data_IF_673839183122
#
_entry.id   IF_673839183122
#
_cell.length_a   1.000
_cell.length_b   1.000
_cell.length_c   1.000
_cell.angle_alpha   90.00
_cell.angle_beta   90.00
_cell.angle_gamma   90.00
#
_symmetry.space_group_name_H-M   'P 1'
#
loop_
_entity.id
_entity.type
_entity.pdbx_description
1 polymer ?
#
# COMPACT_ATOMS: atom_id res chain seq x y z
N UNK A 1 33.69 13.29 -53.98
CA UNK A 1 33.20 14.29 -52.71
C UNK A 1 32.12 13.27 -52.59
N UNK A 2 32.08 13.04 -51.23
CA UNK A 2 31.14 12.58 -50.41
C UNK A 2 30.68 13.02 -49.00
N UNK A 3 29.43 13.72 -49.31
CA UNK A 3 28.50 14.18 -48.23
C UNK A 3 27.91 13.44 -47.49
N UNK A 4 28.73 13.13 -45.97
CA UNK A 4 28.31 12.32 -45.03
C UNK A 4 27.04 13.43 -45.03
N UNK A 5 25.73 13.18 -44.85
CA UNK A 5 24.62 14.30 -44.05
C UNK A 5 23.89 13.34 -42.71
N UNK A 6 24.30 13.62 -42.07
CA UNK A 6 23.47 12.90 -40.81
C UNK A 6 22.45 13.04 -40.40
N UNK A 7 21.69 12.48 -40.33
CA UNK A 7 20.10 12.09 -40.05
C UNK A 7 19.63 12.77 -39.09
N UNK A 8 19.48 14.38 -38.72
CA UNK A 8 18.82 14.59 -36.99
C UNK A 8 17.49 13.43 -37.36
N UNK A 9 17.88 12.92 -36.05
CA UNK A 9 16.33 12.04 -35.00
C UNK A 9 16.07 12.98 -34.76
N UNK A 10 14.18 12.78 -35.12
CA UNK A 10 13.60 13.87 -34.27
C UNK A 10 13.07 13.52 -32.93
N UNK A 11 13.25 14.09 -31.94
CA UNK A 11 13.19 14.84 -30.93
C UNK A 11 12.52 13.67 -29.90
N UNK A 12 12.55 12.72 -29.51
CA UNK A 12 12.16 11.56 -28.90
C UNK A 12 11.85 12.51 -27.30
N UNK A 13 10.07 13.05 -28.04
CA UNK A 13 9.31 13.27 -26.30
C UNK A 13 9.10 11.99 -25.76
N UNK A 14 10.22 12.57 -24.79
CA UNK A 14 10.52 12.00 -23.32
C UNK A 14 8.72 11.79 -22.69
N UNK A 15 7.94 10.27 -23.60
CA UNK A 15 6.81 10.16 -22.66
C UNK A 15 7.38 10.15 -20.87
N UNK A 16 6.47 11.36 -20.53
CA UNK A 16 6.56 10.88 -18.84
C UNK A 16 5.70 9.94 -18.30
N UNK A 17 6.34 9.13 -18.19
CA UNK A 17 5.66 7.74 -17.14
C UNK A 17 5.29 8.50 -16.33
N UNK A 18 4.26 8.59 -16.69
CA UNK A 18 3.36 8.43 -15.14
C UNK A 18 3.59 6.96 -14.08
N UNK A 19 4.40 6.97 -13.80
CA UNK A 19 4.84 6.10 -12.78
C UNK A 19 4.03 6.05 -11.26
N UNK A 20 2.89 5.79 -11.72
CA UNK A 20 1.78 5.26 -10.54
C UNK A 20 2.82 4.63 -9.21
N UNK A 21 3.27 5.28 -8.70
CA UNK A 21 4.78 4.96 -7.50
C UNK A 21 4.15 3.95 -6.90
N UNK A 22 3.69 2.32 -7.28
CA UNK A 22 2.50 1.14 -6.90
C UNK A 22 3.75 0.57 -6.19
N UNK A 23 3.70 0.61 -4.61
CA UNK A 23 4.61 -0.04 -3.27
C UNK A 23 4.83 -1.22 -4.04
N UNK A 24 6.39 -1.65 -3.72
CA UNK A 24 6.70 -2.48 -4.33
C UNK A 24 6.07 -3.75 -2.84
N UNK A 25 5.04 -5.16 -3.64
CA UNK A 25 4.34 -5.37 -2.78
C UNK A 25 6.04 -5.96 -1.26
N UNK A 26 6.96 -5.98 -1.72
CA UNK A 26 7.72 -6.84 -0.16
C UNK A 26 7.41 -5.74 0.84
N UNK A 27 7.56 -4.56 0.52
CA UNK A 27 7.54 -3.02 1.63
C UNK A 27 5.82 -3.27 2.03
N UNK A 28 5.40 -3.19 1.18
CA UNK A 28 3.64 -3.06 1.57
C UNK A 28 3.88 -4.56 3.39
N UNK A 29 4.52 -5.87 2.68
CA UNK A 29 4.30 -6.91 3.95
C UNK A 29 5.09 -6.69 4.76
N UNK A 30 6.44 -6.35 4.63
CA UNK A 30 7.33 -5.55 5.58
C UNK A 30 6.16 -4.55 6.64
N UNK A 31 5.66 -3.49 6.08
CA UNK A 31 5.01 -2.52 6.85
C UNK A 31 3.54 -2.92 7.63
N UNK A 32 3.24 -4.29 6.67
CA UNK A 32 1.65 -4.81 7.46
C UNK A 32 2.23 -5.78 8.60
N UNK A 33 3.19 -6.64 8.56
CA UNK A 33 3.84 -6.78 9.18
C UNK A 33 4.42 -6.19 10.70
N UNK A 34 4.66 -5.82 10.48
CA UNK A 34 5.36 -4.50 11.69
C UNK A 34 3.96 -3.63 12.31
N UNK A 35 2.38 -3.32 11.29
CA UNK A 35 1.59 -3.31 12.56
C UNK A 35 1.01 -3.77 13.02
N UNK A 36 0.91 -5.16 11.90
CA UNK A 36 0.33 -6.56 13.18
C UNK A 36 0.89 -7.38 13.78
N UNK A 37 1.90 -6.70 14.12
CA UNK A 37 3.12 -6.90 15.30
C UNK A 37 2.16 -6.02 16.57
N UNK A 38 2.52 -4.64 16.26
CA UNK A 38 2.61 -3.41 17.05
C UNK A 38 0.92 -3.11 17.37
N UNK A 39 0.23 -3.59 16.61
CA UNK A 39 -1.44 -3.63 17.22
C UNK A 39 -2.03 -5.22 17.40
N UNK A 40 -1.11 -5.99 17.83
CA UNK A 40 -1.29 -7.35 18.35
C UNK A 40 -2.88 -7.90 18.15
N UNK A 41 -2.58 -7.88 17.00
CA UNK A 41 -3.37 -8.33 15.64
C UNK A 41 -3.75 -9.85 15.91
N UNK A 42 -4.94 -10.38 16.16
CA UNK A 42 -5.01 -11.69 16.33
C UNK A 42 -5.10 -12.77 15.06
N UNK A 43 -4.30 -13.71 14.47
CA UNK A 43 -4.08 -14.32 13.28
C UNK A 43 -6.06 -15.20 13.18
N UNK A 44 -6.32 -15.28 11.93
CA UNK A 44 -7.77 -15.49 11.51
C UNK A 44 -8.55 -14.59 10.56
N UNK A 45 -9.56 -14.68 10.27
CA UNK A 45 -9.94 -13.92 9.10
C UNK A 45 -10.90 -12.84 9.49
N UNK A 46 -11.30 -12.70 10.79
CA UNK A 46 -12.33 -11.55 11.18
C UNK A 46 -12.84 -10.39 10.49
N UNK A 47 -11.39 -9.85 9.98
CA UNK A 47 -11.01 -8.86 9.86
C UNK A 47 -11.00 -8.35 8.38
N UNK A 48 -11.22 -9.35 7.31
CA UNK A 48 -11.45 -9.56 6.24
C UNK A 48 -12.50 -8.45 5.24
N UNK A 49 -13.55 -8.80 6.22
CA UNK A 49 -15.32 -8.21 6.11
C UNK A 49 -14.94 -6.74 6.53
N UNK A 50 -13.95 -5.77 7.37
CA UNK A 50 -13.89 -5.02 8.17
C UNK A 50 -12.55 -3.34 7.09
N UNK A 51 -11.62 -4.03 7.34
CA UNK A 51 -10.56 -3.85 6.65
C UNK A 51 -9.99 -4.36 5.58
N UNK A 52 -10.36 -4.88 4.52
CA UNK A 52 -9.65 -5.63 3.61
C UNK A 52 -10.81 -5.36 2.31
N UNK A 53 -10.79 -5.90 1.49
CA UNK A 53 -11.90 -5.19 0.24
C UNK A 53 -12.68 -7.07 0.09
N UNK A 54 -12.57 -8.23 0.74
CA UNK A 54 -13.39 -8.73 0.52
C UNK A 54 -12.94 -10.38 0.09
N UNK A 55 -11.50 -9.69 -0.26
CA UNK A 55 -10.64 -11.01 -1.41
C UNK A 55 -10.00 -11.74 -0.55
N UNK A 56 -9.59 -11.18 0.49
CA UNK A 56 -8.58 -11.65 1.20
C UNK A 56 -8.42 -12.98 1.71
N UNK A 57 -7.65 -14.16 2.17
CA UNK A 57 -8.15 -14.94 2.89
C UNK A 57 -7.34 -15.15 4.47
N UNK A 58 -6.80 -14.12 4.90
CA UNK A 58 -6.52 -14.18 6.56
C UNK A 58 -6.36 -12.15 6.77
N UNK A 59 -6.31 -12.35 8.26
CA UNK A 59 -6.35 -10.67 8.83
C UNK A 59 -4.73 -10.28 8.36
N UNK A 60 -3.64 -10.89 7.59
CA UNK A 60 -2.75 -10.54 7.31
C UNK A 60 -2.61 -10.08 6.42
N UNK A 61 -3.49 -10.82 5.18
CA UNK A 61 -3.96 -10.12 3.83
C UNK A 61 -4.87 -8.83 4.14
N UNK A 62 -5.37 -8.93 5.00
CA UNK A 62 -6.82 -7.97 4.81
C UNK A 62 -5.49 -6.27 5.43
N UNK A 63 -5.00 -6.76 6.21
CA UNK A 63 -3.72 -5.33 6.51
C UNK A 63 -2.85 -5.03 5.65
N UNK A 64 -2.48 -5.89 4.48
CA UNK A 64 -1.68 -5.77 3.43
C UNK A 64 -2.65 -4.77 2.55
N UNK A 65 -3.56 -5.33 2.03
CA UNK A 65 -4.18 -4.88 0.65
C UNK A 65 -4.44 -3.64 1.52
N UNK A 66 -5.04 -3.47 2.75
CA UNK A 66 -5.53 -1.85 3.36
C UNK A 66 -4.08 -1.12 3.64
N UNK A 67 -2.96 -1.51 3.82
CA UNK A 67 -1.55 -0.75 3.56
C UNK A 67 -1.40 -0.17 2.06
N UNK A 68 -1.31 -1.36 1.53
CA UNK A 68 -1.75 -0.99 -0.30
C UNK A 68 -2.42 0.00 -0.55
N UNK A 69 -3.37 0.52 -0.41
CA UNK A 69 -4.22 1.16 -0.73
C UNK A 69 -4.14 2.36 -0.16
N UNK A 70 -3.79 2.18 0.94
CA UNK A 70 -3.32 3.14 1.72
C UNK A 70 -2.64 4.51 1.21
N UNK A 71 -1.11 3.61 0.75
CA UNK A 71 0.02 3.72 0.88
C UNK A 71 -0.17 4.69 -1.05
N UNK A 72 -1.47 4.03 -1.77
CA UNK A 72 -1.84 4.86 -2.81
C UNK A 72 -2.30 5.95 -2.76
N UNK A 73 -3.18 5.48 -2.06
CA UNK A 73 -4.41 7.20 -1.66
C UNK A 73 -3.80 8.36 -1.26
N UNK A 74 -2.78 7.76 -0.10
CA UNK A 74 -1.95 9.34 0.45
C UNK A 74 -0.68 9.57 0.21
N UNK A 75 -0.33 8.95 -1.45
CA UNK A 75 1.02 8.69 -2.32
C UNK A 75 2.38 8.75 -0.94
N UNK A 76 2.00 7.87 0.00
CA UNK A 76 3.45 7.65 0.58
C UNK A 76 4.17 7.03 0.11
N UNK A 77 5.35 7.20 0.49
CA UNK A 77 6.76 6.15 0.41
C UNK A 77 6.82 5.34 1.27
N UNK A 78 6.91 3.88 1.22
CA UNK A 78 6.80 2.75 2.34
C UNK A 78 8.35 2.96 2.83
N UNK A 79 7.83 3.85 3.88
CA UNK A 79 9.30 4.06 4.90
C UNK A 79 8.86 4.10 6.34
N UNK A 80 10.07 4.49 7.30
CA UNK A 80 9.29 4.75 8.46
C UNK A 80 8.15 6.05 8.96
N UNK A 81 8.37 6.59 8.07
CA UNK A 81 7.46 8.06 8.35
C UNK A 81 5.91 7.19 7.70
N UNK A 82 5.49 6.50 6.53
CA UNK A 82 4.54 5.86 6.42
C UNK A 82 3.89 4.99 7.60
N UNK A 83 4.88 4.56 8.65
CA UNK A 83 4.31 3.87 9.50
C UNK A 83 3.69 4.54 10.92
N UNK A 84 4.14 6.21 10.76
CA UNK A 84 3.69 6.75 11.70
C UNK A 84 2.19 7.28 11.51
N UNK A 85 2.15 7.49 9.76
CA UNK A 85 0.68 7.35 9.19
C UNK A 85 0.07 6.14 9.65
N UNK A 86 0.10 5.21 9.15
CA UNK A 86 -0.49 3.85 9.10
C UNK A 86 -1.24 3.81 10.75
N UNK A 87 -0.23 3.59 11.33
CA UNK A 87 -0.32 2.41 12.68
C UNK A 87 -1.67 3.67 13.18
N UNK A 88 -2.00 5.20 13.81
CA UNK A 88 -2.91 5.49 14.32
C UNK A 88 -4.21 5.24 13.34
N UNK A 89 -3.68 5.03 11.86
CA UNK A 89 -4.84 5.15 11.32
C UNK A 89 -6.01 3.82 10.85
N UNK A 90 -4.89 2.95 11.41
CA UNK A 90 -5.65 1.26 11.51
C UNK A 90 -5.75 1.10 13.12
N UNK A 91 -5.15 1.96 13.92
CA UNK A 91 -5.78 1.61 15.09
C UNK A 91 -7.29 2.50 15.30
N UNK A 92 -7.18 3.67 14.54
CA UNK A 92 -8.98 4.21 14.96
C UNK A 92 -9.80 3.32 14.05
N UNK A 93 -9.45 2.84 12.80
CA UNK A 93 -10.14 1.97 12.27
C UNK A 93 -10.49 0.44 12.38
N UNK A 94 -9.60 0.07 13.45
CA UNK A 94 -9.68 -1.08 14.35
C UNK A 94 -10.57 -0.61 15.49
N UNK A 95 -10.81 0.22 16.55
CA UNK A 95 -11.91 0.98 17.07
C UNK A 95 -12.84 1.22 16.96
N UNK A 96 -13.19 1.97 15.87
CA UNK A 96 -14.22 2.20 15.42
C UNK A 96 -14.77 0.56 14.95
N UNK A 97 -14.27 -0.65 14.95
CA UNK A 97 -15.25 -1.51 14.69
C UNK A 97 -15.50 -2.49 15.38
N UNK A 98 -14.43 -2.52 16.61
CA UNK A 98 -15.05 -2.79 17.74
C UNK A 98 -16.12 -2.37 18.50
N UNK A 99 -16.23 -1.08 18.23
CA UNK A 99 -17.57 -0.24 19.20
C UNK A 99 -18.67 -0.98 18.24
N UNK A 100 -18.57 -0.65 16.96
CA UNK A 100 -20.12 -1.43 16.06
C UNK A 100 -20.18 -3.19 15.88
N UNK A 101 -19.07 -3.87 17.28
CA UNK A 101 -19.33 -5.39 17.50
C UNK A 101 -18.44 -5.31 18.54
N UNK A 102 -19.30 -5.14 19.89
CA UNK A 102 -19.27 -5.84 20.63
C UNK A 102 -18.39 -6.72 21.11
N UNK A 103 -18.89 -8.04 20.38
CA UNK A 103 -18.73 -9.66 20.74
C UNK A 103 -17.84 -10.97 19.62
N UNK A 104 -17.00 -10.19 19.37
CA UNK A 104 -16.10 -11.18 18.53
C UNK A 104 -14.45 -11.87 19.69
#
# INVERSE_FOLDING_TARGET
MSSNVIPIRPNQIVKNDVVHNTPAPQDVRKLARALFISLNIAPGDSLVCLIGGGEETSNFEAVASWVKDTLIREKLTPDRLALQVLLPALEKRLFCVTDTIPHL
#
